data_IF_985292813108
#
_entry.id   IF_985292813108
#
_cell.length_a   1.000
_cell.length_b   1.000
_cell.length_c   1.000
_cell.angle_alpha   90.00
_cell.angle_beta   90.00
_cell.angle_gamma   90.00
#
_symmetry.space_group_name_H-M   'P 1'
#
loop_
_entity.id
_entity.type
_entity.pdbx_description
1 polymer ?
#
# COMPACT_ATOMS: atom_id res chain seq x y z
N UNK A 1 -8.59 -12.91 -2.98
CA UNK A 1 -8.26 -11.91 -2.35
C UNK A 1 -7.37 -12.39 -0.91
N UNK A 2 -6.03 -11.80 -0.64
CA UNK A 2 -5.16 -12.16 0.16
C UNK A 2 -5.80 -11.84 1.63
N UNK A 3 -6.03 -12.37 2.61
CA UNK A 3 -6.49 -12.17 3.94
C UNK A 3 -5.14 -11.47 5.05
N UNK A 4 -5.64 -10.11 5.39
CA UNK A 4 -4.89 -9.21 5.83
C UNK A 4 -5.04 -9.19 7.22
N UNK A 5 -3.34 -10.00 7.49
CA UNK A 5 -3.25 -10.72 9.02
C UNK A 5 -3.19 -9.76 10.03
N UNK A 6 -2.85 -8.05 9.66
CA UNK A 6 -2.88 -7.03 10.33
C UNK A 6 -4.76 -7.09 10.96
N UNK A 7 -5.32 -7.25 10.42
CA UNK A 7 -6.69 -6.75 10.65
C UNK A 7 -7.21 -8.37 12.45
N UNK A 8 -6.62 -9.29 12.28
CA UNK A 8 -6.29 -10.57 13.17
C UNK A 8 -5.86 -9.77 14.78
N UNK A 9 -4.39 -9.29 14.22
CA UNK A 9 -3.30 -8.94 15.26
C UNK A 9 -3.68 -7.47 15.96
N UNK A 10 -4.11 -7.35 15.34
CA UNK A 10 -4.02 -5.41 15.62
C UNK A 10 -3.22 -4.61 15.47
N UNK A 11 -2.05 -4.80 14.58
CA UNK A 11 -0.39 -4.34 14.82
C UNK A 11 0.19 -4.86 13.34
N UNK A 12 0.35 -4.38 12.39
CA UNK A 12 1.18 -4.30 11.14
C UNK A 12 1.93 -3.30 11.16
N UNK A 13 3.68 -3.44 10.97
CA UNK A 13 4.75 -2.72 10.24
C UNK A 13 4.98 -3.61 8.39
N UNK A 14 5.02 -2.22 7.41
CA UNK A 14 5.09 -2.50 6.38
C UNK A 14 6.19 -1.68 5.56
N UNK A 15 7.26 -2.35 5.06
CA UNK A 15 8.04 -1.75 3.77
C UNK A 15 7.21 -0.89 2.70
N UNK A 16 8.23 0.46 2.88
CA UNK A 16 7.98 0.98 1.44
C UNK A 16 7.50 -0.35 -0.09
N UNK A 17 6.76 0.56 -0.87
CA UNK A 17 5.80 -0.19 -1.52
C UNK A 17 6.16 0.49 -2.99
N UNK A 18 6.40 0.18 -4.12
CA UNK A 18 6.49 0.60 -5.67
C UNK A 18 4.78 0.90 -5.88
N UNK A 19 4.13 1.48 -6.29
CA UNK A 19 2.89 1.43 -7.28
C UNK A 19 3.04 1.41 -8.67
N UNK A 20 2.89 0.67 -9.51
CA UNK A 20 3.52 0.51 -10.67
C UNK A 20 2.50 1.22 -11.67
N UNK A 21 3.31 2.40 -12.70
CA UNK A 21 2.95 3.14 -13.89
C UNK A 21 2.99 2.08 -15.00
N UNK A 22 2.53 2.66 -16.24
CA UNK A 22 2.87 2.39 -17.51
C UNK A 22 4.04 1.72 -17.90
N UNK A 23 5.05 2.14 -17.64
CA UNK A 23 6.32 2.06 -17.59
C UNK A 23 7.24 1.14 -17.08
N UNK A 24 6.70 1.00 -15.74
CA UNK A 24 6.99 -0.08 -14.53
C UNK A 24 6.30 -1.71 -15.18
N UNK A 25 4.83 -1.13 -15.70
CA UNK A 25 4.34 -2.73 -15.97
C UNK A 25 4.91 -3.32 -17.62
N UNK A 26 5.34 -2.48 -18.22
CA UNK A 26 6.29 -2.96 -19.38
C UNK A 26 7.46 -3.20 -18.86
N UNK A 27 8.23 -2.72 -17.88
CA UNK A 27 9.69 -2.93 -17.60
C UNK A 27 9.06 -4.62 -17.36
N UNK A 28 9.22 -4.61 -16.09
CA UNK A 28 8.79 -5.78 -15.14
C UNK A 28 7.88 -6.73 -16.08
N UNK A 29 7.74 -6.76 -17.13
CA UNK A 29 6.33 -7.68 -17.45
C UNK A 29 5.00 -7.77 -17.12
N UNK A 30 4.48 -7.06 -16.40
CA UNK A 30 3.32 -7.20 -14.98
C UNK A 30 2.12 -7.90 -15.93
N UNK A 31 1.63 -8.74 -15.15
CA UNK A 31 0.25 -8.80 -16.07
C UNK A 31 -1.02 -7.96 -16.10
N UNK A 32 -1.01 -7.04 -15.23
CA UNK A 32 -1.94 -5.93 -15.44
C UNK A 32 -1.29 -4.32 -14.73
N UNK A 33 -1.50 -3.57 -14.46
CA UNK A 33 -1.24 -2.16 -13.30
C UNK A 33 -2.27 -2.45 -12.63
N UNK A 34 -1.24 -2.85 -11.52
CA UNK A 34 -1.81 -3.09 -9.67
C UNK A 34 -2.38 -2.01 -9.17
N UNK A 35 -2.95 -2.10 -8.40
CA UNK A 35 -3.43 -1.19 -7.28
C UNK A 35 -2.95 -1.02 -6.27
N UNK A 36 -2.67 0.29 -5.48
CA UNK A 36 -1.77 0.74 -4.61
C UNK A 36 -1.76 -0.11 -3.42
N UNK A 37 -0.78 -0.91 -3.00
CA UNK A 37 -0.92 -2.02 -1.94
C UNK A 37 -1.33 -1.21 -0.56
N UNK A 38 -0.78 0.40 -0.31
CA UNK A 38 -0.93 1.37 0.82
C UNK A 38 -2.85 1.75 0.59
N UNK A 39 -3.37 2.00 -0.88
CA UNK A 39 -4.34 2.17 -0.74
C UNK A 39 -5.44 1.05 -0.64
N UNK A 40 -4.93 0.01 -0.99
CA UNK A 40 -5.63 -1.40 -0.77
C UNK A 40 -5.80 -1.44 0.42
N UNK A 41 -4.63 -1.40 1.91
CA UNK A 41 -4.97 -1.53 3.12
C UNK A 41 -5.28 -0.73 3.62
N UNK A 42 -5.31 0.74 3.78
CA UNK A 42 -6.37 1.67 4.06
C UNK A 42 -7.61 1.67 3.66
N UNK A 43 -8.20 1.50 3.04
CA UNK A 43 -9.41 0.84 2.37
C UNK A 43 -10.17 0.11 2.73
N UNK A 44 -9.08 -1.29 3.27
CA UNK A 44 -10.04 -2.16 4.14
C UNK A 44 -9.85 -1.82 5.31
N UNK A 45 -8.68 -1.47 6.50
CA UNK A 45 -8.80 -1.18 7.39
C UNK A 45 -9.78 0.09 7.89
N UNK A 46 -9.91 1.32 7.46
CA UNK A 46 -10.13 2.41 7.35
C UNK A 46 -9.34 3.53 8.45
N UNK A 47 -9.89 4.23 9.11
CA UNK A 47 -9.35 5.37 9.82
C UNK A 47 -8.14 6.43 9.27
N UNK A 48 -7.63 7.12 10.72
CA UNK A 48 -6.92 7.89 9.97
C UNK A 48 -5.67 7.93 10.12
N UNK A 49 -4.54 8.61 9.11
CA UNK A 49 -3.58 8.29 8.66
C UNK A 49 -2.43 9.66 9.74
N UNK A 50 -1.79 9.54 10.71
CA UNK A 50 -0.99 10.88 11.18
C UNK A 50 0.02 10.87 10.57
N UNK A 51 0.62 11.29 9.61
CA UNK A 51 2.17 11.78 9.03
C UNK A 51 3.16 12.42 10.11
N UNK A 52 4.21 12.07 10.25
CA UNK A 52 5.15 12.46 11.09
C UNK A 52 4.83 13.75 10.87
N UNK A 53 5.71 14.64 11.96
CA UNK A 53 5.36 16.43 11.67
C UNK A 53 6.65 16.66 10.71
N UNK A 54 7.48 16.18 10.76
CA UNK A 54 8.60 16.52 9.84
C UNK A 54 8.62 16.67 8.12
N UNK A 55 7.36 16.46 7.93
CA UNK A 55 6.71 17.10 6.99
C UNK A 55 5.32 18.16 6.55
N UNK A 56 5.70 19.07 7.44
CA UNK A 56 5.65 20.49 7.38
C UNK A 56 6.67 21.26 7.08
N UNK A 57 6.39 21.45 5.46
CA UNK A 57 6.66 22.64 4.45
C UNK A 57 6.31 23.91 5.27
#
# INVERSE_FOLDING_TARGET
>A
MQRMRSKKYGVGIKCATITPDEDRVDEFNLKKMYKSPNGTIRNILGGTVFPSADHLQ
#
